data_IF_989012849587
#
_entry.id   IF_989012849587
#
_cell.length_a   1.000
_cell.length_b   1.000
_cell.length_c   1.000
_cell.angle_alpha   90.00
_cell.angle_beta   90.00
_cell.angle_gamma   90.00
#
_symmetry.space_group_name_H-M   'P 1'
#
loop_
_entity.id
_entity.type
_entity.pdbx_description
1 polymer ?
#
# COMPACT_ATOMS: atom_id res chain seq x y z
N UNK A 1 -46.97 11.26 -8.78
CA UNK A 1 -46.42 11.65 -7.04
C UNK A 1 -44.92 11.54 -7.05
N UNK A 2 -44.30 11.47 -8.12
CA UNK A 2 -43.16 10.58 -7.96
C UNK A 2 -42.03 12.54 -7.73
N UNK A 3 -43.02 13.61 -8.26
CA UNK A 3 -42.05 14.34 -8.10
C UNK A 3 -42.28 15.38 -6.78
N UNK A 4 -43.53 15.17 -6.02
CA UNK A 4 -43.51 15.71 -4.65
C UNK A 4 -42.93 15.59 -3.38
N UNK A 5 -42.20 14.56 -2.83
CA UNK A 5 -41.59 14.57 -2.49
C UNK A 5 -40.12 15.03 -1.94
N UNK A 6 -40.08 16.10 -1.37
CA UNK A 6 -38.54 16.78 -0.79
C UNK A 6 -37.19 16.03 -0.40
N UNK A 7 -37.44 15.18 -0.77
CA UNK A 7 -35.78 14.07 -0.75
C UNK A 7 -34.99 14.69 -1.50
N UNK A 8 -35.27 15.08 -2.67
CA UNK A 8 -34.30 15.79 -3.59
C UNK A 8 -33.33 16.94 -2.98
N UNK A 9 -33.88 17.42 -2.11
CA UNK A 9 -33.18 19.13 -1.52
C UNK A 9 -32.38 18.45 -0.79
N UNK A 10 -32.14 16.92 0.21
CA UNK A 10 -31.29 17.02 1.29
C UNK A 10 -29.90 15.82 0.35
N UNK A 11 -30.66 15.82 -0.69
CA UNK A 11 -29.19 14.87 -1.51
C UNK A 11 -28.59 15.79 -2.49
N UNK A 12 -29.26 16.49 -3.10
CA UNK A 12 -28.65 18.13 -3.62
C UNK A 12 -27.49 18.88 -3.11
N UNK A 13 -28.03 18.81 -1.28
CA UNK A 13 -27.46 19.90 -0.19
C UNK A 13 -25.80 19.05 0.12
N UNK A 14 -26.78 17.31 0.29
CA UNK A 14 -25.36 16.38 0.52
C UNK A 14 -24.42 16.53 -0.32
N UNK A 15 -24.39 16.64 -2.01
CA UNK A 15 -23.71 16.27 -2.91
C UNK A 15 -22.76 17.82 -3.24
N UNK A 16 -23.77 18.84 -3.10
CA UNK A 16 -22.96 20.28 -2.59
C UNK A 16 -22.37 20.63 -1.78
N UNK A 17 -22.34 19.80 -0.31
CA UNK A 17 -21.32 19.97 0.84
C UNK A 17 -20.42 19.50 0.61
N UNK A 18 -20.44 17.93 0.25
CA UNK A 18 -19.31 17.40 -0.47
C UNK A 18 -18.30 18.16 -1.85
N UNK A 19 -19.43 19.17 -2.41
CA UNK A 19 -18.30 19.65 -3.11
C UNK A 19 -17.29 21.00 -2.54
N UNK A 20 -18.50 21.38 -1.75
CA UNK A 20 -17.94 22.55 -0.84
C UNK A 20 -16.42 22.22 -0.22
N UNK A 21 -17.21 20.93 0.43
CA UNK A 21 -15.66 20.50 1.52
C UNK A 21 -14.75 20.02 0.59
N UNK A 22 -14.39 19.63 -0.91
CA UNK A 22 -13.40 19.26 -1.54
C UNK A 22 -12.53 20.88 -2.39
N UNK A 23 -13.84 21.69 -2.46
CA UNK A 23 -13.08 22.97 -2.90
C UNK A 23 -12.38 23.73 -1.40
N UNK A 24 -12.77 23.58 -0.71
CA UNK A 24 -11.51 24.28 0.50
C UNK A 24 -10.68 23.33 0.97
N UNK A 25 -10.59 21.87 0.78
CA UNK A 25 -9.44 20.75 0.59
C UNK A 25 -8.65 21.47 -0.75
N UNK A 26 -8.92 21.72 -1.61
CA UNK A 26 -8.23 22.15 -2.87
C UNK A 26 -7.63 23.36 -2.63
N UNK A 27 -7.89 24.29 -1.34
CA UNK A 27 -6.56 25.39 -1.78
C UNK A 27 -5.30 25.12 -1.68
N UNK A 28 -4.75 25.03 -2.80
CA UNK A 28 -3.33 24.93 -3.55
C UNK A 28 -2.05 25.05 -2.31
N UNK A 29 -1.28 23.78 -1.82
CA UNK A 29 -0.24 24.00 -1.53
C UNK A 29 0.15 23.34 -3.18
N UNK A 30 1.07 24.10 -3.71
CA UNK A 30 2.29 23.78 -4.42
C UNK A 30 2.86 22.19 -4.10
N UNK A 31 3.08 21.22 -4.99
CA UNK A 31 4.03 20.78 -4.37
C UNK A 31 5.02 20.45 -5.67
N UNK A 32 6.36 20.32 -5.40
CA UNK A 32 7.13 20.11 -6.00
C UNK A 32 6.44 19.30 -7.40
N UNK A 33 7.08 20.10 -8.37
CA UNK A 33 6.65 19.31 -9.46
C UNK A 33 7.90 17.88 -9.74
N UNK A 34 8.04 17.04 -10.00
CA UNK A 34 8.80 16.02 -10.28
C UNK A 34 9.49 16.55 -11.52
N UNK A 35 10.73 16.98 -11.26
CA UNK A 35 12.41 17.27 -12.50
C UNK A 35 11.62 16.34 -13.54
N UNK A 36 11.64 15.97 -14.60
CA UNK A 36 11.09 15.53 -15.50
C UNK A 36 12.19 15.25 -16.70
N UNK A 37 13.40 15.75 -16.59
CA UNK A 37 14.71 15.45 -17.37
C UNK A 37 15.40 14.78 -16.55
N UNK A 38 15.78 13.76 -17.17
CA UNK A 38 16.81 12.38 -16.76
C UNK A 38 18.13 13.06 -17.51
N UNK A 39 19.05 13.59 -16.33
CA UNK A 39 20.43 13.53 -16.63
C UNK A 39 20.68 12.40 -16.05
N UNK A 40 21.53 11.82 -17.06
CA UNK A 40 22.50 10.26 -16.17
C UNK A 40 23.27 10.80 -15.59
N UNK A 41 23.47 9.71 -14.46
CA UNK A 41 24.29 10.07 -13.21
C UNK A 41 25.90 10.10 -14.73
N UNK A 42 26.83 11.28 -14.16
CA UNK A 42 28.19 10.69 -14.80
C UNK A 42 28.62 9.47 -14.28
N UNK A 43 29.36 8.72 -15.32
CA UNK A 43 29.91 7.42 -15.08
C UNK A 43 29.03 6.29 -14.23
N UNK A 44 28.16 6.32 -14.25
CA UNK A 44 27.04 5.22 -14.34
C UNK A 44 27.41 3.94 -14.80
N UNK A 45 28.46 3.34 -15.98
CA UNK A 45 29.06 2.21 -16.40
C UNK A 45 29.96 2.08 -15.23
N UNK A 46 30.48 2.63 -14.86
CA UNK A 46 31.89 2.37 -14.39
C UNK A 46 31.01 2.36 -13.24
N UNK A 47 30.25 3.05 -12.23
CA UNK A 47 29.63 2.44 -10.79
C UNK A 47 28.60 0.88 -10.78
N UNK A 48 28.44 0.64 -12.36
CA UNK A 48 27.76 -0.61 -11.78
C UNK A 48 28.95 -1.82 -12.39
N UNK A 49 30.36 -1.46 -12.79
CA UNK A 49 31.17 -2.28 -12.81
C UNK A 49 31.89 -2.82 -11.16
N UNK A 50 32.37 -1.29 -11.02
CA UNK A 50 32.88 -1.61 -9.56
C UNK A 50 31.64 -2.36 -8.47
N UNK A 51 30.44 -2.04 -8.86
CA UNK A 51 29.36 -2.82 -7.79
C UNK A 51 29.45 -4.31 -8.09
N UNK A 52 29.66 -4.82 -9.16
CA UNK A 52 29.93 -6.07 -9.35
C UNK A 52 31.45 -7.05 -9.51
N UNK A 53 31.98 -6.10 -8.44
CA UNK A 53 33.17 -6.90 -8.55
C UNK A 53 33.31 -7.42 -7.35
N UNK A 54 33.57 -9.06 -7.55
CA UNK A 54 33.87 -9.83 -6.87
C UNK A 54 34.22 -9.62 -5.04
N UNK A 55 35.53 -8.19 -5.31
CA UNK A 55 36.48 -7.91 -4.04
C UNK A 55 35.60 -6.91 -3.79
N UNK A 56 34.56 -6.67 -3.60
CA UNK A 56 33.80 -5.40 -3.59
C UNK A 56 33.42 -5.52 -1.71
N UNK A 57 34.24 -4.36 -1.18
CA UNK A 57 33.27 -4.13 0.40
C UNK A 57 32.51 -3.66 0.57
N UNK A 58 31.40 -3.64 1.94
CA UNK A 58 29.84 -3.50 1.91
C UNK A 58 29.90 -2.16 1.87
N UNK A 59 30.55 -0.95 2.24
CA UNK A 59 30.99 0.27 2.20
C UNK A 59 30.74 0.45 1.01
N UNK A 60 31.83 0.13 -0.04
CA UNK A 60 32.33 0.30 -1.49
C UNK A 60 30.63 -0.05 -2.51
N UNK A 61 30.01 -1.38 -1.68
CA UNK A 61 28.43 -1.43 -2.45
C UNK A 61 27.76 -0.87 -1.75
N UNK A 62 27.04 -0.28 -0.92
CA UNK A 62 26.31 0.71 -0.54
C UNK A 62 26.74 2.24 -1.04
N UNK A 63 27.79 2.73 -1.58
CA UNK A 63 28.32 3.89 -2.36
C UNK A 63 27.92 3.71 -3.63
N UNK A 64 28.27 2.30 -4.22
CA UNK A 64 28.13 2.50 -5.92
C UNK A 64 26.56 2.21 -5.81
N UNK A 65 25.53 1.09 -4.66
CA UNK A 65 24.63 1.39 -4.81
C UNK A 65 23.86 2.26 -5.06
N UNK A 66 23.76 3.50 -4.56
CA UNK A 66 23.28 4.77 -4.31
C UNK A 66 23.82 5.59 -5.11
N UNK A 67 24.77 5.64 -5.79
CA UNK A 67 25.55 5.99 -7.36
C UNK A 67 24.92 6.00 -8.22
N UNK A 68 24.00 4.34 -8.60
CA UNK A 68 23.53 4.32 -9.23
C UNK A 68 21.53 3.97 -9.79
N UNK A 69 21.32 4.75 -8.30
CA UNK A 69 20.12 4.76 -7.91
C UNK A 69 19.15 5.48 -9.09
N UNK A 70 19.48 6.20 -9.51
CA UNK A 70 19.02 7.08 -11.05
C UNK A 70 18.39 6.65 -11.89
N UNK A 71 19.64 5.91 -11.94
CA UNK A 71 19.88 4.36 -13.42
C UNK A 71 19.26 3.04 -13.20
N UNK A 72 18.56 2.96 -11.93
CA UNK A 72 18.24 1.74 -11.42
C UNK A 72 16.57 2.22 -11.63
N UNK A 73 15.96 3.26 -11.28
CA UNK A 73 15.10 3.83 -10.98
C UNK A 73 14.05 3.83 -12.66
N UNK A 74 15.35 4.49 -12.78
CA UNK A 74 14.39 4.34 -14.51
C UNK A 74 14.52 3.28 -15.36
N UNK A 75 15.36 2.09 -15.46
CA UNK A 75 14.97 1.05 -15.99
C UNK A 75 14.06 0.20 -14.98
N UNK A 76 13.91 0.69 -13.50
CA UNK A 76 12.32 -0.31 -12.92
C UNK A 76 11.13 0.29 -13.48
N UNK A 77 11.14 1.65 -14.20
CA UNK A 77 10.19 2.03 -14.49
C UNK A 77 9.65 1.83 -15.94
N UNK A 78 10.88 1.73 -16.69
CA UNK A 78 10.93 1.02 -18.17
C UNK A 78 10.47 -0.66 -18.23
N UNK A 79 10.58 -1.11 -17.26
CA UNK A 79 10.88 -2.74 -17.18
C UNK A 79 8.95 -3.02 -17.63
N UNK A 80 8.59 -4.16 -18.24
CA UNK A 80 8.11 -4.69 -18.24
C UNK A 80 7.12 -5.90 -17.17
N UNK A 81 8.35 -6.00 -16.94
CA UNK A 81 7.79 -7.02 -15.66
C UNK A 81 8.88 -7.10 -14.63
N UNK A 82 8.54 -7.53 -12.91
CA UNK A 82 9.49 -7.82 -12.01
C UNK A 82 10.54 -8.50 -12.45
N UNK A 83 9.78 -9.81 -13.40
CA UNK A 83 11.38 -10.65 -13.24
C UNK A 83 12.42 -10.10 -14.33
N UNK A 84 12.10 -9.26 -15.25
CA UNK A 84 13.18 -7.90 -15.86
C UNK A 84 13.88 -7.38 -15.00
N UNK A 85 13.34 -7.00 -14.26
CA UNK A 85 14.08 -5.50 -12.71
C UNK A 85 15.09 -6.90 -12.00
N UNK A 86 14.58 -8.10 -12.43
CA UNK A 86 15.82 -8.56 -11.10
C UNK A 86 16.53 -9.62 -12.45
N UNK A 87 16.44 -9.59 -13.46
CA UNK A 87 17.66 -9.57 -14.51
C UNK A 87 18.35 -8.63 -14.70
N UNK A 88 18.23 -7.23 -14.27
CA UNK A 88 18.94 -6.06 -14.49
C UNK A 88 19.64 -5.83 -13.42
N UNK A 89 18.85 -6.06 -12.08
CA UNK A 89 19.22 -5.85 -10.84
C UNK A 89 19.20 -7.31 -9.49
N UNK A 90 19.83 -8.60 -9.69
CA UNK A 90 19.57 -9.88 -9.53
C UNK A 90 20.32 -9.45 -7.86
N UNK A 91 20.83 -8.09 -7.83
CA UNK A 91 21.27 -7.86 -5.81
C UNK A 91 19.88 -7.63 -5.25
N UNK A 92 18.61 -7.91 -5.65
CA UNK A 92 17.76 -7.63 -4.89
C UNK A 92 17.36 -8.99 -4.53
N UNK A 93 17.56 -10.00 -5.03
CA UNK A 93 17.25 -11.49 -4.88
C UNK A 93 17.73 -11.98 -3.80
N UNK A 94 19.65 -10.96 -3.54
CA UNK A 94 20.10 -11.61 -1.90
C UNK A 94 19.37 -11.74 -1.35
N UNK A 95 19.70 -12.46 0.08
CA UNK A 95 19.25 -12.14 1.36
C UNK A 95 19.07 -10.92 1.85
N UNK A 96 20.03 -9.95 1.55
CA UNK A 96 20.17 -8.87 1.89
C UNK A 96 19.67 -7.59 1.00
N UNK A 97 18.76 -8.42 0.05
CA UNK A 97 17.73 -7.78 -1.11
C UNK A 97 16.64 -6.78 -0.36
N UNK A 98 16.11 -7.04 1.13
CA UNK A 98 15.44 -5.96 1.46
C UNK A 98 16.05 -4.61 2.25
N UNK A 99 17.40 -4.74 2.38
CA UNK A 99 17.94 -3.77 2.95
C UNK A 99 18.02 -2.55 1.68
N UNK A 100 18.82 -3.37 0.34
CA UNK A 100 18.58 -2.84 -0.69
C UNK A 100 16.99 -1.68 -0.84
N UNK A 101 16.24 -2.28 -0.94
CA UNK A 101 14.42 -2.11 -0.87
C UNK A 101 14.47 -0.40 -0.17
N UNK A 102 14.66 -0.90 0.84
CA UNK A 102 14.89 0.29 1.87
C UNK A 102 15.75 1.33 1.73
N UNK A 103 17.18 1.07 1.13
CA UNK A 103 17.67 2.44 0.37
C UNK A 103 17.21 2.77 -0.55
N UNK A 104 16.33 2.23 -1.96
CA UNK A 104 16.23 2.39 -2.58
C UNK A 104 14.70 3.55 -1.94
N UNK A 105 13.97 3.13 -1.13
CA UNK A 105 12.83 3.72 -1.05
C UNK A 105 12.89 4.99 -0.21
N UNK A 106 13.82 5.20 0.48
CA UNK A 106 14.69 6.39 1.15
C UNK A 106 15.28 7.04 0.01
N UNK A 107 16.04 6.92 -0.43
CA UNK A 107 16.82 7.95 -1.75
C UNK A 107 15.05 7.88 -3.03
N UNK A 108 14.55 7.03 -2.96
CA UNK A 108 13.33 7.90 -3.84
C UNK A 108 11.85 9.19 -3.64
N UNK A 109 12.02 8.32 -1.58
CA UNK A 109 11.25 9.49 -0.95
C UNK A 109 11.92 9.93 -0.10
N UNK A 110 12.78 10.86 -0.06
CA UNK A 110 13.62 11.32 0.75
C UNK A 110 12.75 12.36 2.22
N UNK A 111 11.48 12.74 1.79
CA UNK A 111 10.79 13.12 2.48
C UNK A 111 9.72 12.67 2.90
N UNK A 112 9.62 11.06 3.23
CA UNK A 112 8.47 9.91 3.47
C UNK A 112 8.25 10.09 4.88
N UNK A 113 7.18 9.74 5.40
CA UNK A 113 7.15 9.11 6.61
C UNK A 113 7.37 7.80 7.14
N UNK A 114 7.77 7.96 8.28
CA UNK A 114 8.05 6.65 8.52
C UNK A 114 6.56 5.89 9.32
N UNK A 115 6.52 4.76 8.68
CA UNK A 115 5.03 4.22 9.10
C UNK A 115 5.17 3.81 10.98
N UNK A 116 6.00 3.36 11.26
CA UNK A 116 5.98 3.33 12.52
C UNK A 116 5.53 4.27 13.37
N UNK A 117 6.30 5.77 13.11
CA UNK A 117 5.91 7.13 13.61
C UNK A 117 4.73 7.92 13.34
N UNK A 118 4.13 7.50 12.06
CA UNK A 118 2.87 7.94 11.96
C UNK A 118 2.09 7.05 12.67
N UNK A 119 1.34 5.35 12.59
CA UNK A 119 1.12 4.71 13.33
C UNK A 119 1.22 5.35 14.82
N UNK A 120 2.36 4.92 15.68
CA UNK A 120 1.82 5.38 16.86
C UNK A 120 1.13 6.59 17.10
N UNK A 121 1.24 7.69 16.59
CA UNK A 121 0.60 9.03 16.47
C UNK A 121 -1.07 8.55 16.39
N UNK A 122 -1.14 7.90 15.61
CA UNK A 122 -2.51 8.18 14.96
C UNK A 122 -3.07 6.32 15.34
N UNK A 123 -2.86 5.52 15.91
CA UNK A 123 -3.17 4.28 16.05
C UNK A 123 -4.69 4.26 16.62
N UNK A 124 -4.93 5.51 18.18
CA UNK A 124 -5.86 5.26 18.67
C UNK A 124 -7.20 6.09 17.97
N UNK A 125 -6.49 6.63 16.88
CA UNK A 125 -7.92 7.51 15.87
C UNK A 125 -8.19 6.87 15.25
N UNK A 126 -6.96 5.51 14.34
CA UNK A 126 -7.22 4.47 13.13
C UNK A 126 -8.45 3.65 14.15
N UNK A 127 -7.89 3.25 15.32
CA UNK A 127 -9.20 2.28 15.93
C UNK A 127 -9.99 2.25 16.40
N UNK A 128 -10.47 4.01 16.92
CA UNK A 128 -12.12 4.43 16.77
C UNK A 128 -12.88 4.57 15.92
N UNK A 129 -11.76 5.32 14.50
CA UNK A 129 -12.44 5.32 13.29
C UNK A 129 -13.21 3.83 12.76
N UNK A 130 -12.27 2.61 12.69
CA UNK A 130 -12.89 1.47 12.67
C UNK A 130 -14.00 1.19 13.86
N UNK A 131 -14.17 1.33 15.03
CA UNK A 131 -14.91 1.26 15.90
C UNK A 131 -16.25 1.43 15.38
N UNK A 132 -16.51 3.20 15.24
CA UNK A 132 -17.42 4.09 15.13
C UNK A 132 -17.50 3.62 13.37
N UNK A 133 -17.29 3.73 12.26
CA UNK A 133 -17.89 4.02 11.30
C UNK A 133 -18.04 2.34 10.16
N UNK A 134 -17.90 1.12 10.83
CA UNK A 134 -18.04 -0.12 10.35
C UNK A 134 -19.09 -0.87 11.62
N UNK A 135 -20.63 -1.15 10.78
CA UNK A 135 -21.29 -1.51 11.28
C UNK A 135 -21.56 -3.21 11.81
N UNK A 136 -19.90 -3.50 11.02
CA UNK A 136 -20.35 -5.07 11.60
C UNK A 136 -19.79 -5.17 13.08
N UNK A 137 -20.54 -5.81 13.78
CA UNK A 137 -20.68 -6.17 15.18
C UNK A 137 -19.73 -7.22 15.39
N UNK A 138 -19.09 -8.01 14.75
CA UNK A 138 -17.78 -8.99 14.70
C UNK A 138 -16.58 -7.75 14.68
N UNK A 139 -16.65 -6.68 13.96
CA UNK A 139 -15.07 -6.04 13.91
C UNK A 139 -15.43 -5.13 14.87
N UNK A 140 -16.41 -4.71 15.51
CA UNK A 140 -16.63 -3.77 16.58
C UNK A 140 -16.30 -4.46 17.67
N UNK A 141 -16.82 -5.78 18.15
CA UNK A 141 -16.09 -6.92 19.26
C UNK A 141 -14.46 -6.76 19.06
N UNK A 142 -14.19 -7.14 17.58
CA UNK A 142 -12.79 -7.13 17.75
C UNK A 142 -11.70 -6.12 17.67
N UNK A 143 -12.00 -5.26 17.94
CA UNK A 143 -11.55 -3.47 17.52
C UNK A 143 -11.57 -3.33 19.43
N UNK A 144 -12.24 -3.47 20.03
CA UNK A 144 -12.64 -3.50 21.36
C UNK A 144 -11.55 -4.27 22.15
N UNK A 145 -11.40 -5.40 21.67
CA UNK A 145 -10.34 -6.27 22.39
C UNK A 145 -9.19 -6.44 21.71
N UNK A 146 -8.47 -5.05 21.00
CA UNK A 146 -7.68 -5.29 20.42
C UNK A 146 -6.11 -5.04 21.17
N UNK A 147 -6.67 -4.64 21.95
CA UNK A 147 -5.51 -3.94 23.35
C UNK A 147 -5.09 -5.64 23.62
N UNK A 148 -5.61 -6.23 24.01
CA UNK A 148 -4.90 -7.75 24.34
C UNK A 148 -3.90 -8.91 23.46
N UNK A 149 -4.42 -8.48 21.92
CA UNK A 149 -3.18 -8.82 21.12
C UNK A 149 -1.64 -8.30 20.83
N UNK A 150 -0.81 -9.23 20.45
CA UNK A 150 0.62 -8.56 20.37
C UNK A 150 0.28 -7.39 19.27
N UNK A 151 1.79 -6.98 19.32
CA UNK A 151 2.15 -5.51 18.69
C UNK A 151 1.45 -5.78 17.24
N UNK A 152 2.33 -6.40 16.48
CA UNK A 152 2.25 -6.61 15.20
C UNK A 152 0.29 -7.29 14.71
N UNK A 153 -0.13 -7.73 15.88
CA UNK A 153 -1.55 -8.64 15.74
C UNK A 153 -2.45 -6.95 15.51
N UNK A 154 -2.27 -5.81 16.14
CA UNK A 154 -3.05 -5.09 16.85
C UNK A 154 -2.43 -4.08 15.35
N UNK A 155 -1.27 -4.28 14.39
CA UNK A 155 -1.34 -3.12 13.18
C UNK A 155 -1.94 -4.13 12.12
N UNK A 156 -1.83 -5.10 11.96
CA UNK A 156 -2.73 -6.09 11.12
C UNK A 156 -3.56 -6.02 10.96
N UNK A 157 -4.34 -6.06 12.05
CA UNK A 157 -5.69 -6.48 12.52
C UNK A 157 -6.77 -5.02 12.04
N UNK A 158 -5.83 -3.88 12.28
CA UNK A 158 -6.37 -2.54 11.88
C UNK A 158 -5.80 -2.67 10.56
N UNK A 159 -5.18 -2.72 9.58
CA UNK A 159 -4.74 -2.74 8.79
C UNK A 159 -5.79 -3.58 7.58
N UNK A 160 -5.92 -4.78 7.86
CA UNK A 160 -7.02 -5.69 7.36
C UNK A 160 -8.50 -4.91 7.57
N UNK A 161 -9.04 -4.34 8.70
CA UNK A 161 -10.30 -4.03 8.91
C UNK A 161 -10.34 -2.55 8.21
N UNK A 162 -9.18 -2.02 7.76
CA UNK A 162 -9.57 -0.80 6.93
C UNK A 162 -10.02 -1.08 5.91
N UNK A 163 -9.67 -1.72 4.74
CA UNK A 163 -10.33 -2.44 3.64
C UNK A 163 -11.91 -1.90 4.11
N UNK A 164 -12.28 -2.36 4.72
CA UNK A 164 -14.36 -2.11 4.93
C UNK A 164 -14.40 -0.51 4.89
N UNK A 165 -13.43 0.29 5.21
CA UNK A 165 -13.88 2.26 4.78
C UNK A 165 -13.64 2.51 3.89
N UNK A 166 -13.36 1.84 2.69
CA UNK A 166 -13.84 2.34 1.37
C UNK A 166 -14.57 1.12 0.42
N UNK A 167 -15.05 1.89 -0.50
CA UNK A 167 -15.78 1.64 -1.19
C UNK A 167 -15.76 0.44 -2.49
N UNK A 168 -16.45 -0.37 -2.38
CA UNK A 168 -15.61 -1.71 -4.02
C UNK A 168 -15.69 -1.32 -4.75
N UNK A 169 -13.95 -1.30 -4.93
CA UNK A 169 -13.13 -0.65 -6.73
C UNK A 169 -13.98 -2.04 -7.96
N UNK A 170 -14.35 -0.80 -8.85
CA UNK A 170 -14.90 -1.60 -10.18
C UNK A 170 -13.63 -1.48 -11.01
N UNK A 171 -13.28 -2.46 -12.05
CA UNK A 171 -12.78 -2.50 -12.90
C UNK A 171 -13.03 -2.47 -14.20
N UNK A 172 -13.22 -1.56 -15.58
CA UNK A 172 -13.87 -1.89 -16.28
C UNK A 172 -12.55 -2.33 -17.06
N UNK A 173 -12.68 -3.41 -18.03
CA UNK A 173 -12.36 -4.05 -19.41
C UNK A 173 -13.28 -3.78 -20.27
N UNK A 174 -12.29 -4.38 -21.37
CA UNK A 174 -13.16 -4.06 -22.85
C UNK A 174 -12.71 -5.89 -23.56
N UNK A 175 -13.51 -6.25 -23.68
CA UNK A 175 -13.46 -8.19 -24.38
C UNK A 175 -12.83 -7.65 -25.91
N UNK A 176 -12.70 -8.72 -26.71
CA UNK A 176 -12.57 -8.82 -28.01
C UNK A 176 -13.09 -8.14 -28.91
N UNK A 177 -14.32 -7.72 -28.47
CA UNK A 177 -15.17 -7.40 -29.14
C UNK A 177 -15.61 -6.18 -28.80
N UNK A 178 -14.94 -5.35 -28.24
CA UNK A 178 -15.12 -4.00 -27.54
C UNK A 178 -16.01 -3.79 -26.61
N UNK A 179 -16.55 -5.07 -25.99
CA UNK A 179 -18.00 -4.69 -24.67
C UNK A 179 -17.15 -4.70 -23.83
N UNK A 180 -17.68 -3.76 -22.71
CA UNK A 180 -17.07 -2.94 -21.36
C UNK A 180 -17.25 -4.43 -20.86
N UNK A 181 -16.57 -5.30 -20.13
CA UNK A 181 -16.90 -6.02 -18.90
C UNK A 181 -16.22 -5.21 -17.72
N UNK A 182 -17.47 -5.38 -16.37
CA UNK A 182 -17.10 -4.92 -14.99
C UNK A 182 -17.14 -5.84 -14.47
N UNK A 183 -16.06 -5.52 -13.71
CA UNK A 183 -15.45 -6.52 -12.94
C UNK A 183 -15.47 -5.50 -11.07
N UNK A 184 -16.56 -5.71 -10.37
CA UNK A 184 -15.97 -5.37 -8.43
C UNK A 184 -15.47 -6.01 -8.26
N UNK A 185 -15.05 -5.66 -7.22
CA UNK A 185 -13.93 -6.35 -6.02
C UNK A 185 -14.81 -6.17 -4.81
N UNK A 186 -14.76 -7.51 -3.83
CA UNK A 186 -15.19 -7.51 -2.70
C UNK A 186 -14.43 -6.62 -1.84
N UNK A 187 -14.97 -6.42 -0.48
CA UNK A 187 -13.80 -6.32 0.71
C UNK A 187 -12.82 -7.52 0.64
N UNK A 188 -13.42 -8.52 0.38
CA UNK A 188 -12.83 -9.82 0.95
C UNK A 188 -11.59 -10.36 -0.80
N UNK A 189 -12.20 -9.93 -1.49
CA UNK A 189 -10.96 -9.35 -2.82
C UNK A 189 -9.81 -8.72 -2.11
N UNK A 190 -10.40 -7.62 -1.85
CA UNK A 190 -8.97 -6.48 -1.45
C UNK A 190 -8.04 -6.79 -0.24
N UNK A 191 -9.26 -7.73 0.63
CA UNK A 191 -7.85 -8.11 1.91
C UNK A 191 -6.88 -9.59 1.31
N UNK A 192 -7.45 -10.57 0.43
CA UNK A 192 -6.74 -11.13 -0.27
C UNK A 192 -5.43 -10.75 -1.20
N UNK A 193 -6.00 -9.96 -1.77
CA UNK A 193 -4.64 -9.08 -2.40
C UNK A 193 -3.96 -8.39 -1.54
N UNK A 194 -4.29 -8.31 -0.91
CA UNK A 194 -2.92 -7.64 0.54
C UNK A 194 -2.52 -8.45 1.28
N UNK A 195 -2.97 -9.54 2.00
CA UNK A 195 -2.32 -10.62 2.75
C UNK A 195 -3.25 -12.18 2.30
N UNK A 196 -2.05 -12.90 2.31
CA UNK A 196 -2.49 -14.14 2.73
C UNK A 196 -2.15 -14.57 4.24
N UNK A 197 -3.59 -14.63 4.98
CA UNK A 197 -3.43 -15.13 6.28
C UNK A 197 -3.50 -16.67 6.67
N UNK A 198 -2.93 -17.29 7.41
CA UNK A 198 -2.81 -19.06 7.38
C UNK A 198 -2.54 -19.51 8.77
N UNK A 199 -2.71 -20.22 9.15
CA UNK A 199 -2.67 -20.82 10.76
C UNK A 199 -0.74 -21.23 11.02
N UNK A 200 -0.24 -21.44 9.63
CA UNK A 200 0.97 -22.54 9.36
C UNK A 200 1.75 -21.47 8.33
N UNK A 201 3.02 -21.72 8.25
CA UNK A 201 3.89 -21.35 6.73
C UNK A 201 3.34 -22.89 5.55
N UNK A 202 2.92 -23.70 6.02
CA UNK A 202 2.53 -25.42 5.13
C UNK A 202 1.48 -24.27 4.44
N UNK A 203 0.45 -24.20 5.72
CA UNK A 203 -0.89 -23.21 4.54
C UNK A 203 -0.42 -22.46 3.82
N UNK A 204 -0.19 -21.27 4.05
CA UNK A 204 1.20 -20.18 3.07
C UNK A 204 1.15 -21.03 1.74
N UNK A 205 2.35 -21.93 1.74
CA UNK A 205 2.82 -22.60 0.55
C UNK A 205 1.63 -23.25 0.18
N UNK A 206 0.82 -23.87 0.28
CA UNK A 206 -0.33 -24.32 -0.41
C UNK A 206 -1.51 -23.62 -0.94
N UNK A 207 -1.28 -22.25 -0.35
CA UNK A 207 -2.63 -21.10 -0.87
C UNK A 207 -1.35 -20.45 -2.09
N UNK A 208 -0.23 -20.53 -1.83
CA UNK A 208 0.46 -19.95 -3.22
C UNK A 208 0.58 -21.03 -4.49
N UNK A 209 0.85 -22.35 -3.66
CA UNK A 209 1.04 -22.69 -5.06
C UNK A 209 -0.41 -23.02 -6.04
N UNK A 210 -1.49 -23.08 -4.87
CA UNK A 210 -2.75 -23.13 -5.83
C UNK A 210 -3.14 -21.76 -6.93
N UNK A 211 -2.52 -21.06 -6.14
CA UNK A 211 -3.14 -19.55 -7.19
C UNK A 211 -1.71 -19.22 -8.47
N UNK A 212 -0.52 -20.20 -8.44
CA UNK A 212 0.04 -20.56 -9.75
C UNK A 212 -0.26 -21.23 -10.06
N UNK A 213 -0.95 -23.05 -9.79
CA UNK A 213 -1.38 -23.30 -10.89
C UNK A 213 -2.74 -22.96 -11.08
N UNK A 214 -3.63 -21.78 -10.58
CA UNK A 214 -5.17 -21.64 -11.36
C UNK A 214 -4.19 -20.31 -12.09
N UNK A 215 -2.83 -20.08 -12.82
CA UNK A 215 -2.40 -19.26 -13.78
C UNK A 215 -2.24 -17.40 -13.41
N UNK A 216 -2.60 -17.15 -12.30
CA UNK A 216 -2.63 -16.34 -11.46
C UNK A 216 -0.83 -15.42 -11.39
N UNK A 217 -1.30 -14.41 -11.86
CA UNK A 217 0.37 -13.80 -11.56
C UNK A 217 -0.36 -13.37 -10.21
N UNK A 218 0.87 -13.62 -9.37
CA UNK A 218 0.86 -13.28 -7.27
C UNK A 218 1.16 -11.74 -7.58
N UNK A 219 0.66 -10.98 -7.36
CA UNK A 219 1.17 -9.49 -7.16
C UNK A 219 1.56 -9.53 -5.64
N UNK A 220 2.39 -8.87 -5.41
CA UNK A 220 3.23 -8.40 -4.13
C UNK A 220 2.39 -8.42 -2.57
N UNK A 221 2.78 -9.54 -2.16
CA UNK A 221 1.40 -9.75 -0.75
C UNK A 221 2.24 -9.94 0.36
N UNK A 222 1.25 -9.61 1.51
CA UNK A 222 1.83 -10.23 3.31
C UNK A 222 1.66 -11.74 3.29
N UNK A 223 2.73 -12.34 3.65
CA UNK A 223 2.24 -13.73 4.09
C UNK A 223 2.19 -13.49 5.46
N UNK A 224 1.38 -14.09 6.02
CA UNK A 224 1.27 -14.16 7.40
C UNK A 224 0.60 -15.37 8.50
N UNK A 225 1.72 -15.96 8.89
CA UNK A 225 1.41 -17.05 9.85
C UNK A 225 1.02 -16.81 10.75
N UNK A 226 -0.51 -17.79 11.50
CA UNK A 226 -0.57 -17.30 13.17
C UNK A 226 -2.42 -16.92 12.93
N UNK A 227 -2.83 -16.13 13.75
CA UNK A 227 -4.18 -15.38 13.21
C UNK A 227 -4.29 -13.83 13.35
N UNK A 228 -5.24 -13.24 12.96
CA UNK A 228 -5.27 -11.97 13.36
C UNK A 228 -4.80 -11.23 14.59
N UNK A 229 -5.11 -12.15 15.85
CA UNK A 229 -5.16 -11.88 17.13
C UNK A 229 -3.83 -12.34 17.65
N UNK A 230 -2.98 -13.45 16.91
CA UNK A 230 -1.58 -13.61 17.69
C UNK A 230 -0.83 -13.96 16.42
N UNK A 231 -0.31 -13.31 15.43
CA UNK A 231 0.42 -13.16 14.31
C UNK A 231 1.98 -13.42 14.60
N UNK A 232 2.59 -14.61 14.21
CA UNK A 232 3.37 -15.26 14.50
C UNK A 232 5.03 -14.85 13.75
N UNK A 233 4.66 -14.74 12.31
CA UNK A 233 5.45 -14.35 11.28
C UNK A 233 4.65 -13.31 10.41
N UNK A 234 5.31 -12.83 9.98
CA UNK A 234 5.11 -11.78 8.60
C UNK A 234 5.76 -11.84 7.68
N UNK A 235 6.44 -12.07 6.27
CA UNK A 235 6.79 -12.07 5.41
C UNK A 235 6.51 -11.44 3.94
N UNK A 236 7.24 -11.03 3.18
CA UNK A 236 6.25 -10.37 1.85
C UNK A 236 6.88 -11.50 1.17
N UNK A 237 5.53 -11.51 0.02
CA UNK A 237 6.17 -12.39 -1.32
C UNK A 237 6.05 -11.45 -2.28
N UNK A 238 7.31 -11.48 -3.09
CA UNK A 238 7.50 -11.01 -4.34
C UNK A 238 8.26 -11.12 -5.51
N UNK A 239 7.07 -11.85 -6.34
CA UNK A 239 7.70 -12.16 -7.50
C UNK A 239 8.60 -13.56 -7.67
N UNK A 240 8.30 -14.58 -6.26
CA UNK A 240 8.66 -16.13 -6.19
C UNK A 240 9.64 -15.69 -4.74
N UNK A 241 10.09 -14.36 -4.30
CA UNK A 241 11.24 -13.98 -3.14
C UNK A 241 10.53 -13.81 -1.67
N UNK A 242 10.80 -14.55 -0.71
CA UNK A 242 10.18 -14.14 0.18
C UNK A 242 11.16 -13.19 1.26
N UNK A 243 10.80 -11.86 1.22
CA UNK A 243 11.36 -10.79 2.11
C UNK A 243 10.86 -10.43 3.47
N UNK A 244 11.87 -10.30 4.97
CA UNK A 244 11.78 -9.95 5.76
C UNK A 244 10.66 -8.38 5.55
N UNK A 245 9.90 -8.19 6.09
CA UNK A 245 8.92 -7.24 6.58
C UNK A 245 8.70 -5.84 5.54
N UNK A 246 7.72 -5.52 4.76
CA UNK A 246 7.83 -4.50 3.17
C UNK A 246 6.98 -4.32 2.89
N UNK A 247 6.32 -3.07 2.76
CA UNK A 247 4.67 -2.71 2.16
C UNK A 247 5.07 -2.94 0.65
N UNK A 248 3.80 -3.38 -0.22
CA UNK A 248 3.89 -3.35 -1.64
C UNK A 248 2.30 -3.47 -2.12
N UNK A 249 2.17 -3.21 -3.30
CA UNK A 249 1.01 -3.10 -3.59
C UNK A 249 0.40 -3.80 -4.53
N UNK A 250 -1.16 -4.50 -4.18
CA UNK A 250 -1.74 -4.97 -5.88
C UNK A 250 -2.69 -4.06 -5.89
N UNK A 251 -3.26 -4.68 -7.55
CA UNK A 251 -4.34 -3.60 -7.73
C UNK A 251 -5.78 -3.74 -7.07
N UNK A 252 -6.36 -4.73 -6.34
CA UNK A 252 -7.90 -5.16 -5.82
C UNK A 252 -7.58 -4.37 -4.50
N UNK A 253 -6.73 -3.40 -3.73
CA UNK A 253 -6.68 -2.89 -2.99
C UNK A 253 -5.96 -1.27 -3.11
N UNK A 254 -6.17 -1.00 -4.60
CA UNK A 254 -5.43 0.26 -4.80
C UNK A 254 -5.40 1.28 -4.30
N UNK A 255 -7.42 1.59 -3.87
CA UNK A 255 -7.76 2.27 -2.61
C UNK A 255 -6.95 2.55 -1.23
N UNK A 256 -7.04 1.18 -0.60
CA UNK A 256 -6.28 0.75 0.16
C UNK A 256 -5.23 1.42 0.38
N UNK A 257 -4.00 1.15 -0.82
CA UNK A 257 -2.79 1.41 -0.92
C UNK A 257 -2.35 2.78 -0.75
N UNK A 258 -3.49 3.64 -2.05
CA UNK A 258 -3.06 4.70 -1.88
C UNK A 258 -3.62 5.18 -0.38
N UNK A 259 -4.16 5.18 0.35
CA UNK A 259 -4.31 5.79 1.35
C UNK A 259 -3.37 5.27 2.77
N UNK A 260 -2.62 3.95 2.29
CA UNK A 260 -1.23 4.08 2.97
C UNK A 260 -0.23 5.08 2.59
N UNK A 261 -0.17 5.21 1.39
CA UNK A 261 0.92 6.18 0.47
C UNK A 261 0.50 7.61 1.30
N UNK A 262 -0.41 8.07 1.10
CA UNK A 262 -1.03 9.52 1.14
C UNK A 262 -1.29 9.58 2.93
N UNK A 263 -1.52 8.67 3.54
CA UNK A 263 -1.62 9.14 5.31
C UNK A 263 -0.21 8.73 5.97
N UNK A 264 0.08 7.03 5.49
CA UNK A 264 1.16 7.53 6.78
C UNK A 264 2.70 7.30 6.33
N UNK A 265 2.92 7.42 4.58
CA UNK A 265 3.90 7.84 4.10
C UNK A 265 4.24 9.25 3.56
N UNK A 266 2.70 10.21 3.31
CA UNK A 266 2.89 11.24 3.31
C UNK A 266 3.81 10.99 1.72
N UNK A 267 3.30 10.71 0.85
CA UNK A 267 3.76 10.34 -0.44
C UNK A 267 2.83 10.32 -1.21
N UNK A 268 2.52 11.56 -2.28
CA UNK A 268 1.94 12.14 -3.04
C UNK A 268 1.42 10.76 -4.01
N UNK A 269 0.01 10.53 -4.38
CA UNK A 269 -0.73 9.66 -5.05
C UNK A 269 -0.68 9.81 -6.72
N UNK A 270 -0.62 9.23 -7.42
CA UNK A 270 -1.13 9.33 -8.97
C UNK A 270 -2.69 9.53 -9.25
N UNK A 271 -3.46 9.19 -8.08
CA UNK A 271 -4.79 9.60 -8.43
C UNK A 271 -5.57 9.80 -7.25
N UNK A 272 -5.90 10.77 -7.01
CA UNK A 272 -6.46 11.85 -6.23
C UNK A 272 -8.28 11.00 -5.85
N UNK A 273 -7.88 10.31 -5.05
CA UNK A 273 -9.33 9.21 -4.17
C UNK A 273 -9.97 10.71 -3.51
N UNK A 274 -11.20 10.87 -4.12
CA UNK A 274 -11.89 11.71 -2.64
C UNK A 274 -12.58 11.04 -1.35
N UNK A 275 -12.22 10.12 -1.42
CA UNK A 275 -12.38 8.71 0.06
C UNK A 275 -11.29 8.89 0.68
N UNK A 276 -10.41 8.14 -0.18
CA UNK A 276 -8.66 8.66 0.29
C UNK A 276 -8.72 9.75 1.48
N UNK A 277 -8.49 11.19 0.93
CA UNK A 277 -8.89 12.15 1.35
C UNK A 277 -9.82 12.37 2.48
N UNK A 278 -10.87 12.13 2.43
CA UNK A 278 -11.94 11.99 3.10
C UNK A 278 -11.51 11.40 4.54
N UNK A 279 -10.58 9.99 3.98
CA UNK A 279 -10.56 9.26 5.60
C UNK A 279 -9.23 10.20 6.46
N UNK A 280 -8.12 10.62 5.44
CA UNK A 280 -7.12 11.52 6.02
C UNK A 280 -7.52 12.06 6.80
N UNK A 281 -8.52 13.29 6.31
CA UNK A 281 -9.06 14.34 6.64
C UNK A 281 -9.89 14.05 8.11
N UNK A 282 -10.60 12.35 8.03
CA UNK A 282 -11.43 12.55 9.54
C UNK A 282 -10.54 12.12 10.47
N UNK A 283 -9.22 11.50 10.81
CA UNK A 283 -8.70 10.79 11.24
C UNK A 283 -7.54 12.54 11.32
N UNK A 284 -7.21 12.83 11.19
CA UNK A 284 -6.49 14.25 11.59
C UNK A 284 -7.41 15.17 12.11
N UNK A 285 -8.85 14.69 12.17
CA UNK A 285 -9.74 15.91 13.06
C UNK A 285 -10.18 15.66 13.93
N UNK A 286 -9.70 14.13 14.52
CA UNK A 286 -10.44 13.17 15.91
C UNK A 286 -9.29 13.88 17.11
N UNK A 287 -10.13 14.87 17.92
CA UNK A 287 -9.45 15.00 18.83
C UNK A 287 -9.05 14.13 19.81
N UNK A 288 -7.80 14.09 20.57
CA UNK A 288 -7.17 13.26 21.69
C UNK A 288 -8.22 13.16 22.62
N UNK A 289 -9.26 13.37 22.95
CA UNK A 289 -10.20 13.25 23.82
C UNK A 289 -11.21 12.10 23.66
N UNK A 290 -11.28 11.98 22.69
CA UNK A 290 -12.06 10.47 22.02
C UNK A 290 -12.29 9.38 22.13
N UNK A 291 -11.05 8.77 22.73
CA UNK A 291 -10.41 7.89 23.49
C UNK A 291 -10.71 6.99 24.69
N UNK A 292 -11.24 7.45 25.53
CA UNK A 292 -11.88 7.43 27.00
C UNK A 292 -13.05 6.71 26.78
#
# INVERSE_FOLDING_TARGET
DFYSNGKRGKIYNKLSNLKRLSKDIFKEKSSPEEDKTFEPEENVGVALQYLRLPTITADEFDLYWRKCARYRFKQISESKSTAEIFQMWPEYKKPSGSILINIDFEMKFPFAKQFSERWSSYRDKVIYLLQSKISNPAISKKMQQIHVFNEESVILTALWNMHHLFPPTQKVTSDMSGAKIRKKFSVLDSQESFAILAESEEEIDIKLKLLVLQGRNIQPKLLISGCLEDIKSIIVYFDGIKYPFLSIFPEESEIFYNFIQDFFYDIPTSKKIVKVSTLKHEILKLKDNSFN
#
